data_IF_395902014272
#
_entry.id   IF_395902014272
#
_cell.length_a   1.000
_cell.length_b   1.000
_cell.length_c   1.000
_cell.angle_alpha   90.00
_cell.angle_beta   90.00
_cell.angle_gamma   90.00
#
_symmetry.space_group_name_H-M   'P 1'
#
loop_
_entity.id
_entity.type
_entity.pdbx_description
1 polymer ?
#
# COMPACT_ATOMS: atom_id res chain seq x y z
N UNK A 1 2.07 7.66 5.93
CA UNK A 1 2.72 6.81 5.08
C UNK A 1 1.80 6.39 3.99
N UNK A 2 0.29 6.44 4.09
CA UNK A 2 -0.41 6.47 3.10
C UNK A 2 -0.55 7.48 2.30
N UNK A 3 -0.34 8.50 2.59
CA UNK A 3 -0.60 9.67 1.71
C UNK A 3 0.42 9.84 0.57
N UNK A 4 1.72 9.43 1.19
CA UNK A 4 2.68 9.92 -0.02
C UNK A 4 2.70 8.21 -0.94
N UNK A 5 2.26 7.22 0.02
CA UNK A 5 1.95 6.15 -1.24
C UNK A 5 1.19 6.36 -1.82
N UNK A 6 -0.28 6.75 -1.91
CA UNK A 6 -1.51 7.33 -2.40
C UNK A 6 -1.09 8.49 -3.63
N UNK A 7 0.04 9.37 -3.50
CA UNK A 7 0.55 10.30 -3.94
C UNK A 7 1.04 9.53 -5.31
N UNK A 8 2.18 8.59 -4.74
CA UNK A 8 3.21 7.84 -5.58
C UNK A 8 2.19 7.09 -6.97
N UNK A 9 0.56 6.51 -6.25
CA UNK A 9 0.21 5.60 -7.23
C UNK A 9 -1.11 6.44 -8.09
N UNK A 10 -1.07 8.19 -7.81
CA UNK A 10 -1.69 8.86 -8.67
C UNK A 10 -0.61 9.54 -9.77
N UNK A 11 0.17 9.02 -9.87
CA UNK A 11 1.56 9.85 -10.32
C UNK A 11 2.06 11.44 -9.69
N UNK A 12 1.34 11.83 -8.57
CA UNK A 12 1.89 12.64 -7.79
C UNK A 12 3.25 12.78 -6.98
N UNK A 13 3.96 11.23 -7.29
CA UNK A 13 4.81 11.28 -6.41
C UNK A 13 6.31 12.12 -6.96
N UNK A 14 7.25 12.27 -6.08
CA UNK A 14 8.85 12.99 -6.22
C UNK A 14 9.22 11.91 -5.50
N UNK A 15 11.04 12.07 -6.32
CA UNK A 15 12.00 11.50 -5.73
C UNK A 15 12.42 11.62 -4.58
N UNK A 16 12.03 12.28 -3.73
CA UNK A 16 12.50 12.47 -2.20
C UNK A 16 11.48 11.67 -1.47
N UNK A 17 10.30 11.09 -1.79
CA UNK A 17 9.29 9.93 -1.21
C UNK A 17 9.59 8.78 -0.36
N UNK A 18 10.58 8.11 -1.24
CA UNK A 18 10.85 6.73 -0.86
C UNK A 18 12.13 7.12 0.26
N UNK A 19 13.00 8.04 0.05
CA UNK A 19 14.04 7.96 1.08
C UNK A 19 12.75 8.42 2.40
N UNK A 20 12.24 9.19 2.41
CA UNK A 20 10.95 9.68 3.61
C UNK A 20 10.62 8.35 4.01
N UNK A 21 9.80 7.70 2.86
CA UNK A 21 9.28 6.18 3.69
C UNK A 21 9.99 5.41 4.36
N UNK A 22 11.67 5.01 3.69
CA UNK A 22 12.37 4.26 4.57
C UNK A 22 12.58 5.33 5.76
N UNK A 23 13.09 6.34 5.89
CA UNK A 23 13.41 7.00 7.55
C UNK A 23 11.58 6.58 8.31
N UNK A 24 10.74 6.36 7.96
CA UNK A 24 9.47 6.81 8.75
C UNK A 24 9.00 5.36 9.03
N UNK A 25 9.77 3.88 8.24
CA UNK A 25 9.44 2.69 8.61
C UNK A 25 10.28 2.87 9.76
N UNK A 26 11.81 2.90 9.49
CA UNK A 26 12.87 3.30 10.73
C UNK A 26 12.62 3.69 11.94
N UNK A 27 11.39 4.77 11.80
CA UNK A 27 11.10 5.48 13.22
C UNK A 27 9.78 4.31 13.79
N UNK A 28 9.38 3.35 12.99
CA UNK A 28 8.34 2.68 13.37
C UNK A 28 9.07 1.12 14.89
N UNK A 29 10.35 1.30 14.62
CA UNK A 29 11.08 0.46 15.60
C UNK A 29 10.81 1.06 16.76
N UNK A 30 10.57 2.36 17.18
CA UNK A 30 10.60 3.00 18.27
C UNK A 30 9.34 2.99 18.89
N UNK A 31 8.12 2.40 18.67
CA UNK A 31 6.54 1.86 18.75
C UNK A 31 6.77 1.59 19.92
N UNK A 32 5.50 1.72 20.84
CA UNK A 32 5.15 0.96 21.96
C UNK A 32 4.84 -0.18 21.85
N UNK A 33 4.37 -0.79 20.72
CA UNK A 33 3.59 -1.87 20.04
C UNK A 33 4.33 -2.81 18.91
N UNK A 34 4.40 -3.97 18.72
CA UNK A 34 4.44 -4.60 17.61
C UNK A 34 3.72 -4.16 16.49
N UNK A 35 2.68 -3.86 16.52
CA UNK A 35 1.53 -3.44 15.88
C UNK A 35 2.17 -2.15 14.49
N UNK A 36 3.00 -1.08 15.31
CA UNK A 36 3.58 -0.28 14.11
C UNK A 36 4.49 -0.84 13.19
N UNK A 37 5.44 -1.48 13.79
CA UNK A 37 6.51 -2.53 13.18
C UNK A 37 6.04 -3.53 12.05
N UNK A 38 4.67 -4.06 12.36
CA UNK A 38 4.27 -4.95 11.64
C UNK A 38 3.78 -4.13 10.16
N UNK A 39 3.15 -2.91 10.87
CA UNK A 39 2.76 -2.16 9.82
C UNK A 39 3.66 -1.63 8.85
N UNK A 40 5.06 -1.12 9.06
CA UNK A 40 6.23 -0.72 8.36
C UNK A 40 6.52 -1.76 7.10
N UNK A 41 6.71 -3.32 8.14
CA UNK A 41 7.43 -4.63 7.20
C UNK A 41 7.17 -4.56 5.69
N UNK A 42 5.45 -4.56 5.81
CA UNK A 42 5.38 -4.47 3.62
C UNK A 42 5.93 -3.02 2.88
N UNK A 43 5.75 -1.83 3.63
CA UNK A 43 6.82 -1.21 2.91
C UNK A 43 7.85 -0.96 2.93
N UNK A 44 8.50 -1.67 3.70
CA UNK A 44 10.27 -1.70 3.70
C UNK A 44 10.19 -2.63 2.86
N UNK A 45 9.73 -3.96 2.67
CA UNK A 45 10.10 -4.63 1.25
C UNK A 45 9.68 -3.88 0.30
N UNK A 46 8.64 -3.67 0.12
CA UNK A 46 8.07 -2.59 -1.09
C UNK A 46 9.27 -1.79 -1.39
N UNK A 47 10.14 -1.27 -0.52
CA UNK A 47 11.36 -0.07 -0.92
C UNK A 47 12.55 -1.18 -1.80
N UNK A 48 12.73 -2.10 -1.04
CA UNK A 48 13.75 -2.70 -1.02
C UNK A 48 13.84 -3.98 -2.11
N UNK A 49 12.64 -4.63 -1.88
CA UNK A 49 12.81 -5.62 -3.35
C UNK A 49 12.06 -5.12 -4.54
N UNK A 50 11.06 -4.28 -4.84
CA UNK A 50 10.36 -3.57 -5.41
C UNK A 50 10.47 -1.97 -5.98
N UNK A 51 11.74 -1.31 -5.40
CA UNK A 51 12.10 -0.09 -5.47
C UNK A 51 12.41 0.57 -6.93
N UNK A 52 12.60 -0.40 -8.02
CA UNK A 52 12.11 0.02 -9.21
C UNK A 52 11.09 0.06 -9.77
N UNK A 53 9.56 -0.50 -9.33
CA UNK A 53 8.62 -0.56 -9.79
C UNK A 53 8.04 1.11 -9.12
N UNK A 54 8.63 1.64 -7.99
CA UNK A 54 8.34 2.75 -7.26
C UNK A 54 8.71 3.67 -7.46
N UNK A 55 9.93 3.67 -8.71
CA UNK A 55 10.45 4.57 -9.15
C UNK A 55 9.68 4.51 -10.72
N UNK A 56 9.22 3.62 -11.27
CA UNK A 56 8.27 3.93 -12.52
C UNK A 56 7.50 4.26 -12.63
N UNK A 57 6.48 4.70 -11.01
CA UNK A 57 5.42 5.37 -10.72
C UNK A 57 5.55 7.16 -10.91
N UNK A 58 6.90 7.43 -10.01
CA UNK A 58 7.36 8.40 -10.34
C UNK A 58 7.74 9.54 -11.67
N UNK A 59 8.55 8.16 -12.08
CA UNK A 59 9.12 8.85 -13.58
C UNK A 59 7.71 8.78 -14.89
N UNK A 60 6.98 8.11 -14.83
CA UNK A 60 5.78 7.86 -15.80
C UNK A 60 4.66 9.11 -15.19
N UNK A 61 5.06 8.89 -13.98
CA UNK A 61 3.56 10.45 -13.45
C UNK A 61 2.23 9.53 -13.60
N UNK A 62 2.56 7.93 -13.63
CA UNK A 62 1.16 6.98 -13.33
C UNK A 62 1.56 5.97 -12.79
N UNK A 63 0.47 4.74 -12.66
CA UNK A 63 0.65 3.52 -12.14
C UNK A 63 1.43 2.76 -12.97
N UNK A 64 1.92 2.37 -13.74
CA UNK A 64 2.70 1.39 -14.43
C UNK A 64 1.55 0.29 -14.70
N UNK A 65 1.07 -0.29 -13.58
CA UNK A 65 0.65 -1.53 -13.39
C UNK A 65 -0.78 -0.92 -13.84
N UNK A 66 -1.74 -2.46 -14.65
CA UNK A 66 -2.52 -2.31 -15.67
C UNK A 66 -3.69 -2.98 -14.09
N UNK A 67 -4.43 -2.29 -13.99
CA UNK A 67 -5.43 -2.54 -12.83
C UNK A 67 -6.68 -3.29 -13.92
N UNK A 68 -6.59 -4.33 -14.31
CA UNK A 68 -7.80 -4.77 -15.19
C UNK A 68 -8.59 -5.73 -14.00
N UNK A 69 -9.67 -4.57 -13.61
CA UNK A 69 -10.73 -4.70 -12.73
C UNK A 69 -10.91 -4.87 -11.06
N UNK A 70 -9.40 -5.05 -10.37
CA UNK A 70 -9.24 -5.49 -10.03
C UNK A 70 -9.36 -4.65 -8.81
N UNK A 71 -10.11 -3.40 -8.40
CA UNK A 71 -10.34 -2.93 -7.11
C UNK A 71 -11.74 -3.54 -6.70
N UNK A 72 -11.68 -4.53 -5.90
CA UNK A 72 -12.93 -5.03 -5.24
C UNK A 72 -12.90 -4.41 -4.06
N UNK A 73 -11.61 -3.43 -3.35
CA UNK A 73 -12.06 -2.55 -2.40
C UNK A 73 -12.90 -1.79 -2.70
N UNK A 74 -14.31 -1.49 -2.49
CA UNK A 74 -14.81 0.19 -2.06
C UNK A 74 -13.78 0.56 -1.20
N UNK A 75 -13.97 1.90 -1.49
CA UNK A 75 -13.30 2.74 -0.85
C UNK A 75 -14.95 2.73 0.26
N UNK A 76 -15.83 2.24 0.05
CA UNK A 76 -16.97 2.43 0.73
C UNK A 76 -16.94 2.61 2.29
N UNK A 77 -17.61 3.30 3.32
CA UNK A 77 -17.38 2.88 4.40
C UNK A 77 -17.52 1.47 5.33
N UNK A 78 -16.71 1.10 5.79
CA UNK A 78 -16.83 -0.56 5.94
C UNK A 78 -18.18 -0.78 6.44
N UNK A 79 -19.03 -1.83 5.66
CA UNK A 79 -20.81 -2.46 6.87
C UNK A 79 -20.35 -2.42 8.00
N UNK A 80 -21.12 -2.05 8.86
CA UNK A 80 -21.52 -2.28 10.70
C UNK A 80 -21.19 -3.76 10.77
N UNK A 81 -20.86 -4.49 11.72
CA UNK A 81 -20.74 -5.96 11.77
C UNK A 81 -21.71 -6.37 11.98
N UNK A 82 -23.35 -5.85 11.98
CA UNK A 82 -24.23 -7.07 11.59
C UNK A 82 -24.18 -7.54 10.42
N UNK A 83 -23.76 -7.46 9.20
CA UNK A 83 -23.81 -7.81 8.10
C UNK A 83 -22.50 -9.15 7.74
N UNK A 84 -21.96 -9.40 8.94
CA UNK A 84 -20.63 -10.50 8.91
C UNK A 84 -21.22 -11.93 9.19
N UNK A 85 -22.83 -12.65 9.22
CA UNK A 85 -23.27 -13.74 8.98
C UNK A 85 -23.47 -14.42 7.81
N UNK A 86 -23.59 -13.56 6.44
CA UNK A 86 -24.55 -14.65 5.54
C UNK A 86 -23.08 -14.37 4.21
N UNK A 87 -22.46 -14.93 3.99
CA UNK A 87 -21.58 -15.39 2.71
C UNK A 87 -20.04 -15.58 2.93
N UNK A 88 -19.67 -17.11 2.72
CA UNK A 88 -18.37 -17.40 2.58
C UNK A 88 -18.38 -17.54 1.18
N UNK A 89 -18.36 -16.61 0.60
CA UNK A 89 -17.58 -16.30 -0.87
C UNK A 89 -16.56 -15.59 -1.39
N UNK A 90 -15.53 -16.21 -1.49
CA UNK A 90 -14.28 -16.01 -2.54
C UNK A 90 -13.99 -14.29 -2.66
N UNK A 91 -13.10 -14.31 -1.56
CA UNK A 91 -11.24 -13.43 -2.27
C UNK A 91 -11.18 -14.07 -3.45
N UNK A 92 -11.14 -13.54 -4.61
CA UNK A 92 -10.32 -14.19 -5.43
C UNK A 92 -8.64 -14.38 -5.33
N UNK A 93 -8.14 -15.49 -5.11
CA UNK A 93 -6.78 -15.98 -4.84
C UNK A 93 -5.90 -15.47 -6.19
N UNK A 94 -5.17 -14.21 -5.73
CA UNK A 94 -4.39 -13.75 -6.83
C UNK A 94 -3.36 -14.79 -7.77
N UNK A 95 -3.80 -14.72 -9.01
CA UNK A 95 -2.66 -15.64 -10.02
C UNK A 95 -1.48 -15.26 -10.22
N UNK A 96 -0.48 -16.25 -9.50
CA UNK A 96 0.85 -15.73 -9.47
C UNK A 96 1.47 -15.24 -11.18
#
# INVERSE_FOLDING_TARGET
>A
METLLAAIERGEGEDDFPPRLQEMCRHMRNAYCAFALGAASPVQGLLEDFGGEVKAHITQKRCPLEHGDLNPWPLAPMPGIEDLETGHERYPSCPV
#
